data_IF_040365653083
#
_entry.id   IF_040365653083
#
_cell.length_a   1.000
_cell.length_b   1.000
_cell.length_c   1.000
_cell.angle_alpha   90.00
_cell.angle_beta   90.00
_cell.angle_gamma   90.00
#
_symmetry.space_group_name_H-M   'P 1'
#
loop_
_entity.id
_entity.type
_entity.pdbx_description
1 polymer ?
#
# COMPACT_ATOMS: atom_id res chain seq x y z
N UNK A 1 -23.64 -6.03 25.55
CA UNK A 1 -24.73 -5.29 24.50
C UNK A 1 -24.20 -6.32 23.55
N UNK A 2 -24.93 -6.72 22.54
CA UNK A 2 -24.98 -6.90 21.08
C UNK A 2 -24.79 -5.65 20.03
N UNK A 3 -23.77 -5.69 19.52
CA UNK A 3 -23.82 -4.51 18.84
C UNK A 3 -24.82 -4.75 17.88
N UNK A 4 -25.32 -2.88 17.27
CA UNK A 4 -26.30 -2.89 16.43
C UNK A 4 -25.36 -3.54 14.91
N UNK A 5 -26.61 -3.43 13.79
CA UNK A 5 -26.45 -3.91 12.38
C UNK A 5 -25.16 -3.05 12.31
N UNK A 6 -25.61 -1.61 11.95
CA UNK A 6 -24.53 0.00 11.57
C UNK A 6 -23.73 -0.41 12.58
N UNK A 7 -23.46 -0.22 13.46
CA UNK A 7 -21.73 -1.07 14.33
C UNK A 7 -21.24 -1.92 13.23
N UNK A 8 -21.31 -2.67 13.03
CA UNK A 8 -21.37 -4.11 12.96
C UNK A 8 -20.74 -3.60 11.39
N UNK A 9 -21.46 -2.78 10.36
CA UNK A 9 -21.00 -2.44 9.27
C UNK A 9 -19.78 -1.43 9.22
N UNK A 10 -19.66 -0.72 9.89
CA UNK A 10 -18.76 0.57 10.18
C UNK A 10 -17.73 -0.03 10.94
N UNK A 11 -17.83 -1.08 11.29
CA UNK A 11 -15.99 -1.82 12.02
C UNK A 11 -15.46 -2.79 10.93
N UNK A 12 -16.60 -3.19 9.94
CA UNK A 12 -16.25 -3.94 8.93
C UNK A 12 -15.40 -2.90 7.90
N UNK A 13 -15.94 -1.68 7.40
CA UNK A 13 -15.22 -0.97 6.78
C UNK A 13 -13.93 -0.19 7.35
N UNK A 14 -13.87 0.17 9.03
CA UNK A 14 -12.76 0.30 9.57
C UNK A 14 -11.52 -0.57 9.36
N UNK A 15 -11.95 -2.23 9.60
CA UNK A 15 -11.13 -2.77 9.39
C UNK A 15 -10.48 -3.38 7.52
N UNK A 16 -11.42 -2.77 6.72
CA UNK A 16 -11.03 -2.98 5.36
C UNK A 16 -9.98 -1.85 4.96
N UNK A 17 -10.10 -0.39 5.31
CA UNK A 17 -9.28 1.14 5.46
C UNK A 17 -7.76 0.87 5.84
N UNK A 18 -8.18 -0.12 7.21
CA UNK A 18 -7.32 -0.33 8.29
C UNK A 18 -5.99 -1.35 7.22
N UNK A 19 -6.90 -2.40 6.63
CA UNK A 19 -5.68 -3.12 5.41
C UNK A 19 -5.48 -2.47 4.68
N UNK A 20 -6.22 -2.29 3.55
CA UNK A 20 -6.06 -1.15 2.33
C UNK A 20 -4.34 0.05 2.60
N UNK A 21 -4.59 0.54 3.82
CA UNK A 21 -3.71 0.79 4.37
C UNK A 21 -2.62 0.96 4.32
N UNK A 22 -2.60 -0.44 5.53
CA UNK A 22 -1.51 -1.23 5.53
C UNK A 22 -0.69 -1.84 4.27
N UNK A 23 -1.38 -2.28 3.05
CA UNK A 23 -1.24 -2.70 1.98
C UNK A 23 -0.54 -1.80 1.05
N UNK A 24 -0.93 -0.57 1.35
CA UNK A 24 -0.10 1.03 0.55
C UNK A 24 0.96 1.08 1.60
N UNK A 25 1.41 0.96 2.29
CA UNK A 25 2.46 0.98 3.16
C UNK A 25 3.74 0.15 2.57
N UNK A 26 2.82 -1.75 3.22
CA UNK A 26 4.05 -2.38 2.03
C UNK A 26 4.32 -2.57 0.81
N UNK A 27 3.31 -1.89 0.06
CA UNK A 27 3.58 -1.54 -1.22
C UNK A 27 4.92 -0.71 -1.52
N UNK A 28 4.78 0.95 -1.13
CA UNK A 28 5.62 2.11 -1.00
C UNK A 28 7.00 1.44 -0.19
N UNK A 29 6.90 0.66 0.56
CA UNK A 29 8.26 -0.02 1.48
C UNK A 29 8.64 -0.36 0.25
N UNK A 30 8.36 -1.89 -0.23
CA UNK A 30 8.92 -2.39 -1.58
C UNK A 30 9.68 -1.36 -2.53
N UNK A 31 8.80 -0.54 -2.90
CA UNK A 31 9.00 0.62 -4.14
C UNK A 31 10.34 1.37 -3.77
N UNK A 32 10.37 1.87 -2.34
CA UNK A 32 11.55 2.62 -2.17
C UNK A 32 12.62 1.59 -1.81
N UNK A 33 12.77 0.37 -0.81
CA UNK A 33 13.73 0.00 -0.35
C UNK A 33 14.64 -1.03 -1.07
N UNK A 34 13.79 -1.96 -2.16
CA UNK A 34 14.25 -2.57 -3.51
C UNK A 34 15.30 -1.55 -4.31
N UNK A 35 14.79 -0.45 -4.76
CA UNK A 35 15.85 0.03 -5.93
C UNK A 35 17.43 0.48 -4.69
N UNK A 36 16.68 1.41 -3.61
CA UNK A 36 18.15 1.51 -2.23
C UNK A 36 19.46 0.22 -2.09
N UNK A 37 18.34 -1.22 -1.61
CA UNK A 37 19.24 -1.98 -1.22
C UNK A 37 20.30 -3.07 -2.74
N UNK A 38 19.64 -2.13 -3.47
CA UNK A 38 20.14 -3.10 -5.33
C UNK A 38 21.10 -2.11 -5.28
N UNK A 39 21.33 -0.71 -5.28
CA UNK A 39 22.01 0.17 -5.18
C UNK A 39 23.40 -0.31 -4.45
N UNK A 40 23.18 -0.34 -3.07
CA UNK A 40 24.24 -0.85 -2.19
C UNK A 40 24.74 -1.88 -2.06
N UNK A 41 23.63 -3.22 -2.20
CA UNK A 41 24.16 -4.15 -2.23
C UNK A 41 24.45 -4.94 -3.39
N UNK A 42 23.64 -4.74 -4.47
CA UNK A 42 23.75 -5.36 -6.51
C UNK A 42 23.24 -6.75 -5.84
N UNK A 43 21.85 -6.91 -4.99
CA UNK A 43 21.67 -8.33 -4.71
C UNK A 43 21.15 -9.14 -6.18
N UNK A 44 19.96 -7.94 -6.62
CA UNK A 44 19.74 -8.62 -8.31
C UNK A 44 20.63 -9.30 -9.04
N UNK A 45 19.88 -10.36 -9.75
CA UNK A 45 21.14 -10.82 -11.14
C UNK A 45 21.62 -9.57 -11.67
N UNK A 46 22.65 -9.89 -12.37
CA UNK A 46 22.67 -8.59 -13.16
C UNK A 46 22.68 -8.98 -14.72
N UNK A 47 21.70 -9.48 -14.76
CA UNK A 47 20.64 -9.67 -16.08
C UNK A 47 19.38 -9.03 -16.05
N UNK A 48 18.89 -8.26 -14.45
CA UNK A 48 18.04 -7.97 -14.19
C UNK A 48 18.34 -5.91 -15.02
N UNK A 49 16.92 -6.04 -15.71
CA UNK A 49 17.28 -4.79 -17.08
C UNK A 49 16.94 -3.62 -15.46
N UNK A 50 18.02 -2.43 -15.12
CA UNK A 50 18.11 -1.33 -14.56
C UNK A 50 16.72 -0.34 -14.57
N UNK A 51 16.36 -0.49 -15.39
CA UNK A 51 14.87 0.23 -16.02
C UNK A 51 13.68 -0.13 -15.33
N UNK A 52 13.55 -1.31 -15.48
CA UNK A 52 12.56 -1.93 -14.20
C UNK A 52 12.40 -1.97 -13.00
N UNK A 53 13.87 -1.91 -11.95
CA UNK A 53 14.00 -1.39 -10.36
C UNK A 53 13.69 -0.12 -10.65
N UNK A 54 13.90 0.51 -11.54
CA UNK A 54 13.90 2.23 -11.27
C UNK A 54 12.61 2.62 -11.59
N UNK A 55 11.63 2.33 -12.35
CA UNK A 55 10.74 2.59 -12.87
C UNK A 55 9.62 1.52 -11.72
N UNK A 56 9.80 0.82 -10.96
CA UNK A 56 9.02 -0.02 -9.81
C UNK A 56 8.83 1.35 -8.98
N UNK A 57 9.77 1.80 -8.81
CA UNK A 57 9.44 2.89 -7.46
C UNK A 57 8.19 4.00 -7.65
N UNK A 58 8.46 4.29 -8.81
CA UNK A 58 7.15 5.42 -8.99
C UNK A 58 5.55 4.32 -9.12
N UNK A 59 5.92 3.37 -9.97
CA UNK A 59 4.59 3.03 -9.58
C UNK A 59 3.95 2.05 -8.74
N UNK A 60 5.11 1.60 -7.59
CA UNK A 60 4.28 1.62 -6.18
C UNK A 60 4.15 2.56 -5.51
N UNK A 61 5.06 3.95 -5.67
CA UNK A 61 4.21 4.96 -5.08
C UNK A 61 3.03 5.22 -5.50
N UNK A 62 2.60 5.20 -6.84
CA UNK A 62 1.40 5.41 -7.56
C UNK A 62 -0.25 4.83 -6.69
N UNK A 63 0.43 3.30 -6.40
CA UNK A 63 -0.23 1.96 -6.40
C UNK A 63 -0.58 2.06 -4.77
N UNK A 64 0.73 2.86 -4.14
CA UNK A 64 0.22 2.99 -2.85
C UNK A 64 -0.82 3.97 -2.17
N UNK A 65 -0.53 5.41 -3.03
CA UNK A 65 -1.31 6.25 -2.82
C UNK A 65 -2.45 6.08 -3.26
N UNK A 66 -2.70 5.73 -4.29
CA UNK A 66 -4.44 5.16 -4.55
C UNK A 66 -5.28 4.00 -3.56
N UNK A 67 -4.41 3.73 -3.39
CA UNK A 67 -5.16 2.69 -2.42
C UNK A 67 -4.80 3.61 -0.77
N UNK A 68 -4.21 4.24 -0.86
CA UNK A 68 -4.76 5.36 0.37
C UNK A 68 -5.65 6.21 0.76
N UNK A 69 -5.63 6.98 -0.67
CA UNK A 69 -6.50 7.49 -0.84
C UNK A 69 -8.02 7.08 -0.73
N UNK A 70 -8.12 5.83 -1.55
CA UNK A 70 -9.35 4.85 -2.22
C UNK A 70 -10.17 4.38 -0.55
N UNK A 71 -8.63 3.80 0.61
CA UNK A 71 -9.18 3.59 1.68
C UNK A 71 -9.79 4.58 2.63
N UNK A 72 -9.20 6.34 2.07
CA UNK A 72 -9.45 7.90 2.84
C UNK A 72 -10.75 7.95 2.60
N UNK A 73 -11.62 7.56 0.94
CA UNK A 73 -12.76 7.68 0.77
C UNK A 73 -13.65 6.97 0.92
N UNK A 74 -13.48 6.04 1.46
CA UNK A 74 -14.06 4.50 1.86
C UNK A 74 -14.80 5.03 3.43
N UNK A 75 -13.52 5.53 4.17
CA UNK A 75 -13.76 6.02 5.63
C UNK A 75 -14.52 7.60 5.66
N UNK A 76 -14.29 8.52 4.53
CA UNK A 76 -15.30 9.74 4.72
C UNK A 76 -16.27 9.42 4.73
N UNK A 77 -17.13 8.34 4.13
CA UNK A 77 -18.29 8.46 4.07
C UNK A 77 -19.30 7.72 5.11
N UNK A 78 -18.21 7.27 6.52
CA UNK A 78 -18.66 6.90 7.46
C UNK A 78 -19.18 8.62 8.26
N UNK A 79 -20.75 8.10 8.74
CA UNK A 79 -21.22 9.68 9.81
C UNK A 79 -20.73 8.57 11.36
#
# INVERSE_FOLDING_TARGET
MPLTPDDRRNERLKLLANWANTLATAIVSVGVFVPIGQEIYGFLPQSTDPTLVYISAPICFAAGLLLHLGAQWLLGGLR
#
